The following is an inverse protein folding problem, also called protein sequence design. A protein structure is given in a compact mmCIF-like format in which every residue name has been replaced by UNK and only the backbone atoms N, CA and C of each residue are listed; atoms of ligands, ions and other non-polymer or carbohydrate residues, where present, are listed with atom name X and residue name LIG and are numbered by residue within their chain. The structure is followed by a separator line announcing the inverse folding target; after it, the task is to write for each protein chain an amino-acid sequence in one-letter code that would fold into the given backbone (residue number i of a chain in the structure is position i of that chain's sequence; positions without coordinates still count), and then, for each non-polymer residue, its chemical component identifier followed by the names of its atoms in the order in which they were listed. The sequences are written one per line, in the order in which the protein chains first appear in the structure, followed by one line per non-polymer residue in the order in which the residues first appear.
data_IF_713240892356
#
_entry.id   IF_713240892356
#
_cell.length_a   1.000
_cell.length_b   1.000
_cell.length_c   1.000
_cell.angle_alpha   90.00
_cell.angle_beta   90.00
_cell.angle_gamma   90.00
#
_symmetry.space_group_name_H-M   'P 1'
#
loop_
_entity.id
_entity.type
_entity.pdbx_description
1 polymer ?
#
# COMPACT_ATOMS: atom_id res chain seq x y z
N UNK A 1 -2.56 9.47 -35.62
CA UNK A 1 -1.57 8.35 -34.81
C UNK A 1 -1.60 9.77 -34.06
N UNK A 2 -1.97 8.84 -32.41
CA UNK A 2 -1.36 9.67 -31.16
C UNK A 2 -0.09 9.65 -30.96
N UNK A 3 1.13 10.49 -30.87
CA UNK A 3 2.63 10.00 -30.68
C UNK A 3 2.70 9.20 -29.36
N UNK A 4 3.13 8.06 -29.23
CA UNK A 4 3.38 7.16 -27.87
C UNK A 4 4.43 7.74 -27.41
N UNK A 5 4.62 8.54 -26.49
CA UNK A 5 5.74 9.18 -25.65
C UNK A 5 6.93 8.44 -25.40
N UNK A 6 8.06 8.78 -25.77
CA UNK A 6 9.06 7.83 -25.57
C UNK A 6 9.26 7.91 -23.93
N UNK A 7 9.73 6.82 -24.19
CA UNK A 7 10.18 5.88 -22.71
C UNK A 7 11.33 7.03 -22.01
N UNK A 8 11.06 7.03 -20.80
CA UNK A 8 12.63 7.80 -19.84
C UNK A 8 13.64 6.92 -19.94
N UNK A 9 14.87 7.30 -19.80
CA UNK A 9 15.85 6.44 -19.34
C UNK A 9 16.21 5.38 -18.33
N UNK A 10 15.40 5.40 -17.33
CA UNK A 10 15.12 4.54 -16.57
C UNK A 10 14.06 3.49 -16.54
N UNK A 11 13.30 3.80 -17.71
CA UNK A 11 12.14 3.11 -17.99
C UNK A 11 12.87 1.50 -19.03
N UNK A 12 13.62 2.54 -20.00
CA UNK A 12 14.79 2.17 -20.79
C UNK A 12 15.31 0.66 -19.72
N UNK A 13 15.70 1.09 -19.20
CA UNK A 13 17.10 0.49 -18.31
C UNK A 13 16.25 -0.53 -17.46
N UNK A 14 15.23 -0.38 -17.06
CA UNK A 14 14.05 -1.23 -16.10
C UNK A 14 13.90 -2.23 -17.27
N UNK A 15 13.28 -2.27 -18.71
CA UNK A 15 12.72 -2.90 -19.44
C UNK A 15 14.06 -3.85 -20.03
N UNK A 16 14.97 -3.47 -20.44
CA UNK A 16 16.26 -4.13 -20.75
C UNK A 16 16.44 -5.21 -19.42
N UNK A 17 16.72 -4.76 -18.14
CA UNK A 17 16.78 -5.81 -17.08
C UNK A 17 16.02 -6.59 -17.22
N UNK A 18 14.33 -6.79 -17.38
CA UNK A 18 13.39 -7.41 -16.98
C UNK A 18 14.04 -8.37 -17.96
N UNK A 19 14.38 -8.19 -19.88
CA UNK A 19 14.35 -8.80 -20.99
C UNK A 19 15.58 -9.76 -20.54
N UNK A 20 16.88 -9.30 -19.89
CA UNK A 20 17.70 -10.16 -19.79
C UNK A 20 18.01 -11.01 -18.57
N UNK A 21 16.75 -10.44 -17.71
CA UNK A 21 16.95 -11.06 -16.19
C UNK A 21 15.15 -11.78 -16.75
N UNK A 22 14.70 -13.20 -16.76
CA UNK A 22 13.50 -13.50 -17.00
C UNK A 22 12.79 -13.83 -15.06
N UNK A 23 13.82 -13.86 -14.49
CA UNK A 23 13.25 -13.95 -13.50
C UNK A 23 13.58 -12.88 -12.36
N UNK A 24 12.75 -11.70 -12.21
CA UNK A 24 13.26 -10.80 -11.64
C UNK A 24 12.27 -9.96 -10.56
N UNK A 25 13.14 -8.85 -10.01
CA UNK A 25 12.50 -8.56 -9.19
C UNK A 25 12.64 -6.32 -9.24
N UNK A 26 11.31 -6.04 -9.13
CA UNK A 26 11.34 -4.40 -9.68
C UNK A 26 11.14 -3.99 -8.29
N UNK A 27 11.90 -3.17 -7.22
CA UNK A 27 11.63 -2.22 -6.66
C UNK A 27 11.89 -0.76 -6.79
N UNK A 28 11.41 -0.52 -7.33
CA UNK A 28 11.60 0.91 -8.20
C UNK A 28 10.24 1.52 -7.52
N UNK A 29 10.32 3.03 -7.28
CA UNK A 29 9.41 3.68 -6.16
C UNK A 29 7.92 3.88 -7.00
N UNK A 30 7.06 3.68 -6.28
CA UNK A 30 5.58 4.46 -7.05
C UNK A 30 5.74 5.70 -8.01
N UNK A 31 5.17 5.77 -9.20
CA UNK A 31 5.38 6.55 -9.98
C UNK A 31 6.06 6.61 -11.50
N UNK A 32 7.58 5.72 -10.80
CA UNK A 32 8.61 5.80 -11.76
C UNK A 32 8.10 5.00 -13.38
N UNK A 33 7.14 4.22 -13.45
CA UNK A 33 6.49 3.83 -14.29
C UNK A 33 7.21 2.60 -14.85
N UNK A 34 7.18 1.81 -13.84
CA UNK A 34 7.39 0.37 -13.74
C UNK A 34 6.00 -0.47 -14.63
N UNK A 35 4.98 -0.32 -14.81
CA UNK A 35 3.97 -0.74 -15.65
C UNK A 35 4.60 -0.59 -17.04
N UNK A 36 4.67 0.48 -17.38
CA UNK A 36 5.47 1.15 -18.94
C UNK A 36 6.48 0.06 -19.28
N UNK A 37 7.64 -0.10 -18.22
CA UNK A 37 8.69 -0.91 -18.54
C UNK A 37 8.15 -2.17 -18.57
N UNK A 38 7.25 -2.79 -17.99
CA UNK A 38 6.85 -4.24 -17.80
C UNK A 38 6.25 -4.50 -19.58
N UNK A 39 5.07 -3.54 -19.97
CA UNK A 39 4.92 -3.45 -21.36
C UNK A 39 5.98 -3.72 -22.71
N UNK A 40 6.39 -2.64 -22.58
CA UNK A 40 7.60 -2.64 -23.02
C UNK A 40 8.40 -3.93 -23.36
N UNK A 41 9.11 -4.53 -22.22
CA UNK A 41 9.35 -5.89 -21.74
C UNK A 41 8.51 -7.07 -22.43
N UNK A 42 7.06 -7.09 -22.36
CA UNK A 42 6.15 -8.02 -23.25
C UNK A 42 6.81 -7.68 -24.63
N UNK A 43 6.23 -6.81 -25.12
CA UNK A 43 6.36 -6.38 -26.80
C UNK A 43 7.65 -6.93 -27.27
N UNK A 44 8.99 -6.93 -26.22
CA UNK A 44 10.22 -7.40 -26.75
C UNK A 44 10.22 -8.64 -26.14
N UNK A 45 9.65 -9.43 -25.46
CA UNK A 45 9.57 -11.10 -24.79
C UNK A 45 9.43 -11.31 -25.89
N UNK A 46 8.16 -11.11 -26.15
CA UNK A 46 7.07 -11.95 -26.78
C UNK A 46 5.97 -12.93 -26.36
N UNK A 47 5.25 -13.74 -26.65
CA UNK A 47 4.58 -15.08 -26.13
C UNK A 47 3.52 -14.06 -25.25
N UNK A 48 2.78 -14.88 -24.40
CA UNK A 48 1.46 -14.51 -23.75
C UNK A 48 1.92 -14.00 -22.32
N UNK A 49 1.11 -13.33 -21.59
CA UNK A 49 2.09 -12.75 -20.10
C UNK A 49 0.33 -12.93 -19.52
N UNK A 50 0.14 -13.00 -18.30
CA UNK A 50 -0.75 -13.19 -17.06
C UNK A 50 -0.13 -12.29 -16.21
N UNK A 51 -0.73 -11.23 -15.44
CA UNK A 51 -0.59 -9.78 -14.96
C UNK A 51 -1.69 -10.29 -14.05
N UNK A 52 -1.12 -10.35 -12.36
CA UNK A 52 -1.62 -10.56 -11.34
C UNK A 52 -1.61 -9.06 -10.59
N UNK A 53 -2.52 -7.99 -10.20
CA UNK A 53 -2.50 -6.87 -9.46
C UNK A 53 -3.79 -6.78 -8.96
N UNK A 54 -3.30 -5.64 -7.56
CA UNK A 54 -4.63 -5.01 -7.25
C UNK A 54 -5.95 -5.00 -8.04
N UNK A 55 -7.17 -5.15 -6.94
CA UNK A 55 -8.55 -4.85 -8.22
C UNK A 55 -8.73 -3.42 -8.45
N UNK A 56 -8.18 -2.42 -8.13
CA UNK A 56 -8.56 -1.33 -7.76
C UNK A 56 -7.02 -0.85 -9.02
N UNK A 57 -6.61 -1.18 -9.82
CA UNK A 57 -5.39 -0.53 -10.77
C UNK A 57 -5.87 -1.14 -11.78
N UNK A 58 -6.50 -2.85 -12.46
CA UNK A 58 -7.04 -3.53 -13.15
C UNK A 58 -6.94 -2.20 -14.60
N UNK A 59 -8.05 -1.35 -14.18
CA UNK A 59 -8.74 -0.55 -15.40
C UNK A 59 -7.70 0.54 -15.45
N UNK A 60 -7.39 1.40 -14.03
CA UNK A 60 -6.81 2.98 -13.92
C UNK A 60 -5.46 2.51 -14.04
N UNK A 61 -5.06 1.60 -14.22
CA UNK A 61 -3.47 2.02 -14.27
C UNK A 61 -3.05 1.00 -15.64
N UNK A 62 -2.75 -0.16 -15.73
CA UNK A 62 -2.99 -1.88 -16.85
C UNK A 62 -4.03 -1.09 -18.02
N UNK A 63 -4.74 -0.95 -17.87
CA UNK A 63 -5.67 -0.64 -19.29
C UNK A 63 -5.72 0.90 -19.70
N UNK A 64 -5.31 1.93 -18.76
CA UNK A 64 -4.98 2.98 -19.14
C UNK A 64 -3.17 3.23 -20.23
N UNK A 65 -2.65 2.37 -19.01
CA UNK A 65 -1.46 2.46 -19.72
C UNK A 65 -1.00 1.49 -21.17
N UNK A 66 -1.51 0.32 -20.84
CA UNK A 66 -1.59 0.03 -22.53
C UNK A 66 -2.04 0.29 -23.53
N UNK A 67 -3.51 1.50 -23.32
CA UNK A 67 -3.74 1.80 -24.38
C UNK A 67 -3.17 3.40 -24.87
N UNK A 68 -2.17 3.78 -23.68
CA UNK A 68 -1.21 4.79 -23.91
C UNK A 68 -0.03 4.38 -24.70
N UNK A 69 0.94 3.66 -24.09
CA UNK A 69 1.94 3.39 -24.03
C UNK A 69 1.88 1.87 -25.41
N UNK A 70 1.18 1.24 -25.64
CA UNK A 70 1.40 -0.40 -26.47
C UNK A 70 -0.24 -0.39 -27.12
N UNK A 71 -0.48 0.62 -27.51
CA UNK A 71 -2.21 0.15 -27.82
C UNK A 71 -2.83 -1.15 -28.58
N UNK A 72 -1.79 -1.83 -29.37
CA UNK A 72 -1.59 -2.80 -30.01
C UNK A 72 -1.62 -4.22 -29.32
N UNK A 73 -1.40 -3.67 -28.01
CA UNK A 73 -1.12 -5.33 -27.56
C UNK A 73 -2.86 -5.91 -26.96
N UNK A 74 -3.05 -6.63 -27.61
CA UNK A 74 -4.55 -7.36 -27.72
C UNK A 74 -4.88 -7.99 -26.16
N UNK A 75 -5.42 -7.61 -25.29
CA UNK A 75 -5.47 -7.76 -23.76
C UNK A 75 -7.25 -7.99 -23.41
N UNK A 76 -7.31 -9.01 -21.94
CA UNK A 76 -8.35 -9.13 -21.47
C UNK A 76 -8.52 -8.85 -20.21
N UNK A 77 -9.41 -8.19 -19.31
CA UNK A 77 -9.64 -7.96 -17.84
C UNK A 77 -10.32 -8.95 -17.69
N UNK A 78 -9.86 -10.31 -16.39
CA UNK A 78 -10.29 -11.15 -15.97
C UNK A 78 -10.63 -10.85 -14.85
N UNK A 79 -12.27 -10.75 -14.71
CA UNK A 79 -12.70 -10.20 -13.16
C UNK A 79 -14.39 -11.00 -13.00
N UNK A 80 -14.24 -11.22 -11.57
CA UNK A 80 -15.54 -11.90 -11.25
C UNK A 80 -16.28 -13.26 -12.16
N UNK A 81 -17.73 -12.67 -12.77
CA UNK A 81 -18.23 -13.55 -13.94
C UNK A 81 -17.56 -13.86 -15.08
N UNK A 82 -17.15 -12.98 -15.52
CA UNK A 82 -15.93 -13.07 -16.87
C UNK A 82 -14.75 -13.81 -16.73
N UNK A 83 -14.61 -13.76 -16.02
CA UNK A 83 -12.78 -14.83 -15.57
C UNK A 83 -12.63 -15.77 -16.51
N UNK A 84 -13.65 -16.96 -16.52
CA UNK A 84 -13.37 -18.29 -17.35
C UNK A 84 -13.80 -17.87 -18.78
N UNK A 85 -14.49 -17.19 -19.16
CA UNK A 85 -14.65 -16.77 -20.71
C UNK A 85 -13.18 -16.14 -21.11
N UNK A 86 -12.74 -15.17 -20.35
CA UNK A 86 -11.55 -14.19 -20.73
C UNK A 86 -10.19 -15.48 -21.02
N UNK A 87 -9.72 -16.09 -19.85
CA UNK A 87 -9.07 -17.03 -19.90
C UNK A 87 -9.45 -18.12 -20.87
N UNK A 88 -10.33 -18.68 -21.96
CA UNK A 88 -10.65 -19.73 -22.45
C UNK A 88 -10.58 -18.90 -23.81
N UNK A 89 -10.65 -17.40 -23.90
CA UNK A 89 -10.23 -16.98 -25.11
C UNK A 89 -8.79 -16.64 -25.65
N UNK A 90 -8.07 -17.62 -26.14
CA UNK A 90 -6.62 -17.59 -26.65
C UNK A 90 -6.59 -16.13 -27.44
N UNK A 91 -7.22 -15.25 -27.93
CA UNK A 91 -6.69 -14.09 -28.46
C UNK A 91 -5.85 -13.21 -28.16
N UNK A 92 -6.23 -13.00 -26.84
CA UNK A 92 -5.45 -12.14 -25.86
C UNK A 92 -3.84 -12.42 -26.07
N UNK A 93 -2.77 -11.66 -25.61
CA UNK A 93 -1.36 -11.38 -25.80
C UNK A 93 -1.57 -11.64 -24.10
N UNK A 94 -2.32 -10.65 -24.13
CA UNK A 94 -2.14 -10.26 -22.16
C UNK A 94 -3.09 -10.38 -21.30
N UNK A 95 -3.21 -11.05 -20.19
CA UNK A 95 -4.96 -11.02 -19.28
C UNK A 95 -4.44 -10.44 -17.99
N UNK A 96 -5.16 -9.44 -17.96
CA UNK A 96 -4.79 -8.70 -16.57
C UNK A 96 -6.06 -9.92 -15.35
N UNK A 97 -5.86 -9.79 -14.61
CA UNK A 97 -6.53 -9.86 -13.59
C UNK A 97 -6.28 -9.73 -11.86
N UNK A 98 -7.13 -10.31 -11.15
CA UNK A 98 -6.93 -9.51 -9.66
C UNK A 98 -6.27 -10.70 -9.05
N UNK A 99 -5.51 -10.64 -7.11
CA UNK A 99 -5.17 -11.70 -6.50
C UNK A 99 -6.21 -12.71 -6.40
N UNK A 100 -7.19 -12.38 -6.29
CA UNK A 100 -8.31 -13.62 -6.26
C UNK A 100 -8.10 -14.90 -6.98
N UNK A 101 -7.68 -14.26 -8.12
CA UNK A 101 -8.05 -15.25 -9.53
C UNK A 101 -6.96 -16.62 -9.56
N UNK A 102 -5.55 -16.42 -8.35
CA UNK A 102 -5.14 -17.25 -7.96
C UNK A 102 -6.05 -18.57 -7.99
N UNK A 103 -7.02 -18.32 -6.83
CA UNK A 103 -7.38 -19.51 -6.33
C UNK A 103 -8.29 -20.47 -7.36
N UNK A 104 -9.31 -19.87 -7.99
CA UNK A 104 -9.52 -19.91 -9.66
C UNK A 104 -8.77 -20.92 -10.59
N UNK A 105 -7.45 -20.36 -10.80
CA UNK A 105 -6.69 -20.63 -11.41
C UNK A 105 -5.77 -22.33 -10.76
N UNK A 106 -6.09 -22.03 -9.42
CA UNK A 106 -4.93 -23.69 -8.90
C UNK A 106 -6.35 -24.31 -9.03
N UNK A 107 -7.53 -24.40 -9.20
CA UNK A 107 -8.43 -25.48 -9.29
C UNK A 107 -8.42 -25.50 -11.09
N UNK A 108 -8.25 -24.78 -11.96
CA UNK A 108 -8.25 -25.00 -13.89
C UNK A 108 -6.82 -24.84 -13.96
N UNK A 109 -5.63 -25.19 -13.73
CA UNK A 109 -3.89 -24.85 -14.12
C UNK A 109 -4.25 -24.68 -15.53
N UNK A 110 -5.10 -26.29 -16.43
CA UNK A 110 -5.20 -25.94 -17.77
C UNK A 110 -5.13 -24.77 -18.34
N UNK A 111 -5.85 -23.57 -17.93
CA UNK A 111 -5.70 -22.07 -18.37
C UNK A 111 -4.48 -21.51 -18.76
N UNK A 112 -3.24 -21.89 -17.23
CA UNK A 112 -1.58 -21.28 -17.35
C UNK A 112 -0.88 -22.17 -18.62
N UNK A 113 -1.46 -23.00 -19.47
CA UNK A 113 -0.43 -23.40 -20.49
C UNK A 113 -0.06 -22.71 -21.71
N UNK A 114 -1.15 -21.72 -21.68
CA UNK A 114 -1.23 -20.65 -22.67
C UNK A 114 -0.04 -19.39 -22.67
N UNK A 115 0.64 -19.07 -21.11
CA UNK A 115 1.17 -17.99 -20.43
C UNK A 115 2.54 -19.04 -20.45
N UNK A 116 3.32 -17.52 -21.14
CA UNK A 116 5.04 -17.48 -20.70
C UNK A 116 5.02 -17.02 -19.78
N UNK A 117 4.89 -15.39 -19.39
CA UNK A 117 5.23 -14.33 -18.77
C UNK A 117 4.34 -14.40 -17.67
N UNK A 118 4.72 -14.66 -16.55
CA UNK A 118 3.89 -14.05 -14.64
C UNK A 118 4.57 -12.72 -14.22
N UNK A 119 3.65 -11.93 -14.62
CA UNK A 119 3.68 -10.26 -13.47
C UNK A 119 3.06 -10.51 -12.89
N UNK A 120 3.86 -9.87 -11.29
CA UNK A 120 3.31 -9.82 -9.96
C UNK A 120 3.09 -8.28 -9.72
N UNK A 121 2.23 -7.77 -9.92
CA UNK A 121 2.51 -6.32 -9.39
C UNK A 121 2.07 -5.85 -8.15
N UNK A 122 2.48 -5.56 -7.16
CA UNK A 122 2.14 -5.03 -5.78
C UNK A 122 2.48 -6.87 -5.16
N UNK A 123 3.70 -6.99 -4.88
CA UNK A 123 4.08 -8.47 -4.51
C UNK A 123 4.24 -8.56 -3.08
N UNK A 124 3.54 -7.34 -2.41
CA UNK A 124 3.64 -7.36 -1.10
C UNK A 124 2.62 -8.23 -0.61
N UNK A 125 1.53 -8.36 -1.60
CA UNK A 125 0.21 -9.35 -1.03
C UNK A 125 0.32 -10.79 -1.02
N UNK A 126 1.67 -11.40 -1.08
CA UNK A 126 1.80 -12.60 -1.13
C UNK A 126 2.91 -12.63 -0.08
N UNK A 127 3.13 -11.76 0.59
CA UNK A 127 4.70 -12.38 2.06
C UNK A 127 4.30 -12.26 2.89
N UNK A 128 2.66 -13.30 2.77
CA UNK A 128 2.34 -13.96 4.28
C UNK A 128 2.10 -15.21 3.13
N UNK A 129 3.64 -16.46 3.05
CA UNK A 129 3.40 -17.21 2.98
C UNK A 129 2.35 -18.49 3.42
N UNK A 130 1.82 -18.27 4.37
CA UNK A 130 0.55 -18.96 5.15
C UNK A 130 -0.58 -18.85 4.79
N UNK A 131 -0.84 -17.54 4.05
CA UNK A 131 -2.11 -17.54 3.59
C UNK A 131 -2.74 -18.54 1.98
N UNK A 132 -3.66 -18.79 2.04
CA UNK A 132 -4.17 -19.56 1.00
C UNK A 132 -4.04 -19.14 -0.52
N UNK A 133 -3.66 -17.81 -0.77
CA UNK A 133 -3.27 -16.98 -2.11
C UNK A 133 -1.86 -17.04 -2.56
N UNK A 134 -1.16 -16.74 -1.35
CA UNK A 134 0.64 -17.11 -1.45
C UNK A 134 0.57 -18.67 -1.47
N UNK A 135 0.18 -19.84 -0.90
CA UNK A 135 0.53 -21.09 -0.98
C UNK A 135 -0.04 -21.76 -2.55
N UNK A 136 -1.10 -21.13 -2.75
CA UNK A 136 -1.50 -21.54 -4.20
C UNK A 136 -0.59 -20.64 -5.37
N UNK A 137 -0.28 -19.72 -5.14
CA UNK A 137 0.37 -19.20 -6.47
C UNK A 137 1.55 -19.45 -6.29
N UNK A 138 2.92 -20.16 -4.78
CA UNK A 138 3.53 -21.11 -4.95
C UNK A 138 3.54 -22.33 -5.82
N UNK A 139 2.36 -23.18 -5.96
CA UNK A 139 2.33 -24.14 -6.67
C UNK A 139 2.22 -23.69 -8.18
N UNK A 140 1.87 -22.45 -8.34
CA UNK A 140 1.37 -22.47 -9.98
C UNK A 140 2.45 -21.39 -10.73
N UNK A 141 3.83 -20.64 -10.05
CA UNK A 141 4.78 -20.24 -10.61
C UNK A 141 5.82 -21.10 -11.70
N UNK A 142 5.87 -22.44 -11.79
CA UNK A 142 6.49 -23.35 -12.38
C UNK A 142 5.73 -23.32 -13.55
N UNK A 143 4.53 -22.93 -14.11
CA UNK A 143 3.79 -22.93 -15.37
C UNK A 143 5.03 -21.52 -16.26
N UNK A 144 5.29 -20.65 -15.90
CA UNK A 144 5.84 -19.51 -16.35
C UNK A 144 7.61 -19.75 -15.95
N UNK A 145 7.72 -19.41 -17.48
CA UNK A 145 9.36 -18.95 -18.00
C UNK A 145 10.03 -17.61 -17.04
N UNK A 146 9.09 -16.61 -17.29
CA UNK A 146 9.43 -15.52 -17.21
C UNK A 146 8.80 -14.97 -15.61
N UNK A 147 8.96 -14.57 -14.67
CA UNK A 147 8.28 -14.18 -13.38
C UNK A 147 9.24 -13.05 -12.95
N UNK A 148 7.98 -11.87 -13.13
CA UNK A 148 8.10 -10.72 -12.63
C UNK A 148 7.81 -9.79 -11.62
N UNK A 149 8.00 -9.77 -10.37
CA UNK A 149 7.94 -9.42 -9.59
C UNK A 149 8.11 -7.85 -9.56
N UNK A 150 7.24 -6.71 -9.27
CA UNK A 150 6.94 -5.29 -8.94
C UNK A 150 6.20 -5.04 -7.28
N UNK A 151 7.12 -4.48 -6.57
CA UNK A 151 6.25 -3.17 -5.40
C UNK A 151 7.66 -2.33 -5.35
N UNK A 152 7.10 -1.14 -4.73
CA UNK A 152 7.86 0.16 -4.25
C UNK A 152 7.89 -0.21 -2.47
N UNK A 153 7.66 -1.34 -1.97
CA UNK A 153 7.64 -1.26 -0.44
C UNK A 153 7.95 -2.92 -0.36
N UNK A 154 9.14 -3.47 -0.50
CA UNK A 154 9.72 -4.73 -0.64
C UNK A 154 9.18 -5.68 1.04
N UNK A 155 9.95 -4.40 1.78
CA UNK A 155 9.96 -5.29 3.35
C UNK A 155 8.93 -4.19 4.44
N UNK A 156 8.05 -3.91 4.38
CA UNK A 156 6.94 -3.12 4.79
C UNK A 156 6.86 -3.40 6.48
N UNK A 157 7.19 -4.71 6.97
CA UNK A 157 7.09 -4.80 7.92
C UNK A 157 8.35 -5.01 8.77
N UNK A 158 8.68 -6.40 8.29
CA UNK A 158 10.76 -6.82 9.09
C UNK A 158 11.10 -7.27 7.25
N UNK A 159 12.33 -7.70 7.30
CA UNK A 159 12.94 -8.32 6.26
C UNK A 159 12.80 -9.65 5.64
N UNK A 160 11.59 -10.46 7.10
CA UNK A 160 10.80 -11.72 6.21
C UNK A 160 9.95 -11.24 5.47
N UNK A 161 9.33 -10.16 5.45
CA UNK A 161 8.96 -10.08 4.38
C UNK A 161 8.70 -9.98 2.77
N UNK A 162 10.44 -10.47 2.45
CA UNK A 162 10.75 -9.94 1.17
C UNK A 162 10.86 -11.70 1.12
N UNK A 163 10.64 -12.64 1.94
CA UNK A 163 11.26 -14.17 1.60
C UNK A 163 10.45 -15.00 0.80
N UNK A 164 9.01 -14.70 0.58
CA UNK A 164 8.39 -15.23 0.04
C UNK A 164 7.77 -14.76 -1.48
N UNK A 165 7.99 -13.27 -1.34
CA UNK A 165 8.14 -12.90 -2.55
C UNK A 165 9.48 -13.25 -3.68
N UNK A 166 10.35 -13.12 -2.81
CA UNK A 166 11.68 -13.62 -4.22
C UNK A 166 11.43 -15.25 -4.53
N UNK A 167 11.16 -16.14 -3.04
CA UNK A 167 10.78 -17.49 -3.52
C UNK A 167 9.72 -17.96 -5.17
N UNK A 168 8.62 -16.53 -5.10
CA UNK A 168 7.92 -17.12 -6.33
C UNK A 168 8.65 -16.52 -7.36
N UNK A 169 9.98 -15.56 -7.45
CA UNK A 169 10.28 -15.08 -8.57
C UNK A 169 11.36 -16.40 -8.54
N UNK A 170 12.04 -17.15 -7.67
CA UNK A 170 13.64 -17.77 -8.05
C UNK A 170 13.46 -18.94 -7.62
N UNK A 171 12.43 -19.55 -7.15
CA UNK A 171 12.18 -21.51 -6.51
C UNK A 171 12.91 -21.14 -4.93
N UNK A 172 13.44 -20.08 -4.72
CA UNK A 172 13.94 -19.75 -3.37
C UNK A 172 15.77 -20.16 -3.76
N UNK A 173 16.11 -19.97 -5.35
CA UNK A 173 17.76 -19.68 -5.04
C UNK A 173 18.54 -19.32 -4.18
N UNK A 174 18.18 -17.73 -4.18
CA UNK A 174 19.01 -16.71 -3.39
C UNK A 174 19.03 -16.31 -1.78
N UNK A 175 17.43 -17.01 -1.45
CA UNK A 175 16.93 -16.35 0.01
C UNK A 175 16.76 -17.85 0.45
N UNK A 176 16.91 -19.09 -0.11
CA UNK A 176 17.01 -20.62 0.06
C UNK A 176 14.88 -20.75 0.10
N UNK A 177 15.03 -22.17 -0.08
CA UNK A 177 13.24 -22.45 -0.49
C UNK A 177 12.90 -23.32 1.36
N UNK A 178 13.24 -22.76 2.50
CA UNK A 178 12.54 -22.82 3.95
C UNK A 178 12.85 -21.73 4.04
N UNK A 179 11.90 -21.80 4.83
CA UNK A 179 11.32 -20.20 5.52
C UNK A 179 11.80 -20.12 6.96
N UNK A 180 11.80 -21.06 7.30
CA UNK A 180 12.46 -21.24 8.85
C UNK A 180 13.99 -21.75 8.72
N UNK A 181 14.76 -21.25 7.79
CA UNK A 181 16.38 -21.62 7.96
C UNK A 181 15.92 -20.13 7.76
N UNK A 182 15.81 -19.69 6.45
CA UNK A 182 15.57 -18.04 6.53
C UNK A 182 15.74 -17.77 7.76
N UNK A 183 14.61 -17.50 8.29
CA UNK A 183 14.05 -16.85 9.60
C UNK A 183 15.18 -17.06 10.68
N UNK A 184 15.88 -18.14 11.15
CA UNK A 184 16.90 -17.88 11.87
C UNK A 184 18.23 -17.34 11.25
N UNK A 185 18.70 -17.01 10.34
CA UNK A 185 19.47 -16.37 9.71
C UNK A 185 19.10 -14.86 9.66
N UNK A 186 18.39 -14.68 9.19
CA UNK A 186 18.37 -12.92 9.63
C UNK A 186 17.26 -12.50 10.63
N UNK A 187 16.73 -13.17 11.49
CA UNK A 187 16.15 -12.99 12.66
C UNK A 187 16.61 -13.85 13.78
N UNK A 188 16.91 -12.49 15.23
CA UNK A 188 16.56 -13.02 16.54
C UNK A 188 15.40 -13.61 16.86
N UNK A 189 15.00 -14.38 18.15
CA UNK A 189 14.13 -14.22 18.72
C UNK A 189 14.21 -13.58 19.60
N UNK A 190 13.40 -12.87 20.44
CA UNK A 190 12.80 -11.98 21.49
C UNK A 190 11.66 -12.30 22.46
N UNK A 191 11.66 -13.00 23.26
CA UNK A 191 10.62 -13.03 24.45
C UNK A 191 9.69 -11.85 24.75
N UNK A 192 8.57 -11.43 24.48
CA UNK A 192 7.82 -10.75 24.87
C UNK A 192 6.79 -10.50 26.11
N UNK A 193 7.33 -11.95 26.78
CA UNK A 193 6.26 -12.79 28.05
C UNK A 193 4.75 -13.54 27.48
N UNK A 194 4.71 -13.16 25.98
CA UNK A 194 3.31 -14.57 25.83
C UNK A 194 3.98 -15.00 24.42
N UNK A 195 4.76 -14.67 23.31
CA UNK A 195 5.45 -15.31 22.22
C UNK A 195 7.18 -14.95 22.14
N UNK A 196 7.41 -15.60 21.17
CA UNK A 196 8.88 -15.05 20.42
C UNK A 196 8.46 -13.96 19.26
N UNK A 197 8.78 -12.96 19.70
CA UNK A 197 9.35 -11.97 18.54
C UNK A 197 10.31 -11.71 17.88
N UNK A 198 10.11 -11.79 16.53
CA UNK A 198 11.37 -12.04 15.57
C UNK A 198 11.84 -10.84 15.47
N UNK A 199 13.22 -10.57 15.77
CA UNK A 199 14.11 -9.24 15.57
C UNK A 199 14.92 -9.48 14.25
N UNK A 200 15.14 -8.46 13.59
CA UNK A 200 15.64 -8.57 11.89
C UNK A 200 17.51 -8.06 13.52
N UNK A 201 18.53 -9.13 12.49
CA UNK A 201 19.74 -8.49 13.25
C UNK A 201 19.87 -7.79 12.54
N UNK A 202 20.91 -6.84 13.34
CA UNK A 202 21.73 -5.27 12.37
C UNK A 202 22.79 -5.83 11.49
N UNK A 203 22.56 -5.10 10.30
CA UNK A 203 23.10 -5.05 9.19
C UNK A 203 22.69 -6.45 8.08
N UNK A 204 21.21 -6.93 8.57
CA UNK A 204 20.84 -7.95 7.63
C UNK A 204 20.54 -7.58 5.94
N UNK A 205 19.82 -6.29 6.35
CA UNK A 205 19.46 -5.39 4.81
C UNK A 205 20.49 -5.84 3.70
N UNK A 206 21.82 -5.18 4.02
CA UNK A 206 23.26 -5.40 3.61
C UNK A 206 23.21 -6.90 2.70
N UNK A 207 23.21 -7.82 3.74
CA UNK A 207 23.10 -9.38 3.06
C UNK A 207 22.06 -9.68 1.97
N UNK A 208 20.93 -8.92 2.51
CA UNK A 208 19.78 -9.43 1.40
C UNK A 208 19.87 -8.42 0.03
N UNK A 209 20.07 -7.50 0.29
CA UNK A 209 20.27 -6.61 -0.58
C UNK A 209 21.08 -7.49 -1.76
N UNK A 210 23.01 -7.50 -1.08
CA UNK A 210 23.37 -8.33 -1.94
C UNK A 210 23.24 -9.52 -2.48
N UNK A 211 22.63 -10.17 -1.82
CA UNK A 211 21.79 -11.63 -2.33
C UNK A 211 21.12 -11.73 -3.58
N UNK A 212 20.38 -10.28 -3.78
CA UNK A 212 19.02 -10.27 -4.37
C UNK A 212 19.49 -9.36 -5.18
N UNK A 213 20.55 -8.97 -5.74
CA UNK A 213 21.11 -8.06 -6.45
C UNK A 213 21.24 -8.08 -7.84
N UNK A 214 21.54 -9.32 -8.66
CA UNK A 214 21.83 -9.65 -9.57
C UNK A 214 20.35 -10.05 -10.39
N UNK A 215 18.90 -9.92 -9.35
CA UNK A 215 17.66 -10.40 -10.20
C UNK A 215 16.73 -9.05 -9.45
N UNK A 216 17.47 -7.37 -8.92
CA UNK A 216 16.52 -6.99 -8.65
C UNK A 216 17.09 -5.51 -9.40
N UNK A 217 15.87 -4.15 -9.74
CA UNK A 217 16.63 -3.24 -9.63
C UNK A 217 15.76 -2.61 -9.33
N UNK A 218 16.48 -0.78 -8.72
CA UNK A 218 15.90 0.36 -8.36
C UNK A 218 15.96 1.36 -8.92
N UNK A 219 15.07 2.04 -9.02
CA UNK A 219 15.38 4.05 -9.29
C UNK A 219 14.51 4.24 -8.35
N UNK A 220 15.35 5.38 -7.18
CA UNK A 220 14.15 6.21 -6.56
C UNK A 220 13.60 7.06 -7.23
N UNK A 221 12.34 7.93 -7.16
CA UNK A 221 11.72 8.97 -7.66
C UNK A 221 12.21 9.95 -7.79
N UNK A 222 13.01 10.29 -6.86
CA UNK A 222 13.87 11.47 -7.04
C UNK A 222 14.96 11.87 -7.94
N UNK A 223 15.26 10.31 -8.17
CA UNK A 223 16.70 10.16 -9.22
C UNK A 223 16.27 10.47 -10.85
N UNK A 224 15.10 9.96 -11.14
CA UNK A 224 14.12 10.25 -12.19
C UNK A 224 13.74 11.52 -12.52
N UNK A 225 13.06 12.29 -11.90
CA UNK A 225 12.25 13.60 -11.70
C UNK A 225 12.53 14.44 -10.78
N UNK A 226 12.90 15.84 -11.25
CA UNK A 226 12.68 16.87 -10.45
C UNK A 226 11.58 17.07 -9.82
N UNK A 227 11.51 16.79 -8.29
CA UNK A 227 9.71 16.98 -6.96
C UNK A 227 10.37 18.06 -6.79
N UNK A 228 9.21 18.94 -6.15
CA UNK A 228 9.16 19.77 -5.37
C UNK A 228 9.45 19.23 -4.02
N UNK A 229 9.93 19.54 -2.51
CA UNK A 229 10.21 19.07 -1.13
C UNK A 229 8.73 18.52 -0.85
N UNK A 230 9.16 17.35 0.08
CA UNK A 230 7.83 17.32 1.07
C UNK A 230 8.24 16.93 2.39
N UNK A 231 7.35 18.06 3.36
CA UNK A 231 7.71 18.37 4.41
C UNK A 231 6.65 17.42 5.63
N UNK A 232 7.18 16.85 6.39
CA UNK A 232 6.58 16.05 7.08
C UNK A 232 7.02 17.04 8.86
N UNK A 233 5.50 17.11 9.04
CA UNK A 233 5.19 18.17 10.24
C UNK A 233 4.15 17.10 11.12
N UNK A 234 5.04 17.65 13.00
CA UNK A 234 3.91 16.62 14.03
C UNK A 234 2.84 17.81 14.05
N UNK A 235 1.89 18.01 14.56
CA UNK A 235 0.44 18.71 15.33
C UNK A 235 0.23 18.20 16.33
N UNK A 236 0.80 18.53 18.12
CA UNK A 236 0.59 17.79 18.84
C UNK A 236 -0.56 18.29 19.72
N UNK A 237 -1.54 17.51 19.85
CA UNK A 237 -2.94 17.46 20.90
C UNK A 237 -2.73 17.24 22.12
N UNK A 238 -3.12 17.71 23.42
CA UNK A 238 -3.69 17.13 24.42
C UNK A 238 -5.14 16.90 24.70
N UNK A 239 -5.34 16.10 25.03
CA UNK A 239 -7.03 15.50 25.73
C UNK A 239 -7.10 16.56 26.97
N UNK A 240 -8.62 16.63 27.14
CA UNK A 240 -8.96 17.42 27.87
C UNK A 240 -8.61 16.39 29.20
N UNK A 241 -9.25 17.15 30.89
CA UNK A 241 -8.93 16.84 31.73
C UNK A 241 -10.27 15.37 32.25
N UNK A 242 -10.85 15.57 31.41
CA UNK A 242 -12.58 14.09 31.27
C UNK A 242 -12.07 13.21 30.70
N UNK A 243 -11.69 13.58 29.12
CA UNK A 243 -11.29 11.93 28.47
C UNK A 243 -9.43 11.71 28.66
N UNK A 244 -8.75 12.52 29.62
CA UNK A 244 -7.70 11.96 30.06
C UNK A 244 -7.79 10.46 31.24
N UNK A 245 -8.64 11.08 32.02
CA UNK A 245 -9.29 10.22 32.93
C UNK A 245 -9.88 8.77 32.48
N UNK A 246 -10.43 8.81 31.24
CA UNK A 246 -10.87 7.92 30.47
C UNK A 246 -9.75 6.70 29.99
N UNK A 247 -9.40 7.58 29.44
CA UNK A 247 -7.93 7.04 28.70
C UNK A 247 -7.23 5.88 29.74
N UNK A 248 -6.85 6.71 30.95
CA UNK A 248 -5.90 6.09 31.88
C UNK A 248 -6.86 5.16 32.85
N UNK A 249 -8.31 5.21 33.24
CA UNK A 249 -9.14 4.23 33.64
C UNK A 249 -8.85 3.07 32.62
N UNK A 250 -9.10 3.20 31.51
CA UNK A 250 -9.16 2.12 30.53
C UNK A 250 -7.62 1.49 30.14
N UNK A 251 -6.63 2.51 30.17
CA UNK A 251 -5.42 2.24 30.55
C UNK A 251 -4.82 1.00 31.15
N UNK A 252 -5.51 1.58 31.92
CA UNK A 252 -5.12 0.22 34.06
C UNK A 252 -5.83 -0.69 34.05
N UNK A 253 -6.95 -0.13 33.72
CA UNK A 253 -8.21 -1.55 34.42
C UNK A 253 -8.77 -2.10 33.48
N UNK A 254 -8.34 -1.96 32.02
CA UNK A 254 -8.71 -2.74 30.93
C UNK A 254 -10.52 -2.50 30.63
N UNK A 255 -10.86 -1.75 31.24
CA UNK A 255 -12.94 -1.66 31.48
C UNK A 255 -13.10 -0.39 31.49
N UNK A 256 -14.21 0.10 30.38
CA UNK A 256 -14.22 1.12 30.66
C UNK A 256 -15.74 1.53 30.63
N UNK A 257 -16.16 1.79 31.87
CA UNK A 257 -18.00 2.56 32.24
C UNK A 257 -18.08 3.81 31.29
N UNK A 258 -19.48 3.82 30.11
CA UNK A 258 -19.65 4.79 29.85
C UNK A 258 -21.19 5.05 30.06
N UNK A 259 -21.81 5.99 29.57
CA UNK A 259 -23.30 6.45 29.49
C UNK A 259 -24.18 5.43 28.98
N UNK A 260 -23.77 4.84 27.91
CA UNK A 260 -24.82 4.13 27.05
C UNK A 260 -24.23 3.01 27.15
N UNK A 261 -23.06 1.72 27.63
CA UNK A 261 -22.79 1.01 27.93
C UNK A 261 -21.03 0.51 28.28
N UNK A 262 -20.62 -0.81 28.51
CA UNK A 262 -19.34 -0.95 29.02
C UNK A 262 -18.23 -1.40 27.66
N UNK A 263 -17.03 -1.06 28.25
CA UNK A 263 -16.06 -1.27 26.77
C UNK A 263 -15.00 -1.93 27.49
N UNK A 264 -15.09 -3.44 27.37
CA UNK A 264 -13.99 -4.27 27.68
C UNK A 264 -12.79 -4.71 26.45
N UNK A 265 -11.84 -4.19 27.85
CA UNK A 265 -10.00 -4.88 26.22
C UNK A 265 -9.03 -5.78 27.12
N UNK A 266 -9.79 -6.83 27.38
CA UNK A 266 -9.43 -7.83 28.13
C UNK A 266 -8.15 -7.95 27.67
N UNK A 267 -7.60 -7.88 26.32
CA UNK A 267 -6.53 -8.57 25.70
C UNK A 267 -5.44 -7.34 25.40
N UNK A 268 -4.24 -7.62 25.30
CA UNK A 268 -3.28 -6.51 25.36
C UNK A 268 -3.54 -5.70 24.03
N UNK A 269 -3.70 -6.33 22.72
CA UNK A 269 -3.82 -5.48 21.35
C UNK A 269 -5.22 -5.19 21.40
N UNK A 270 -6.14 -5.48 22.04
CA UNK A 270 -7.83 -5.16 21.77
C UNK A 270 -7.78 -3.69 23.15
N UNK A 271 -6.77 -3.66 24.10
CA UNK A 271 -6.37 -2.31 24.80
C UNK A 271 -6.39 -1.02 24.49
N UNK A 272 -4.86 -1.59 23.08
CA UNK A 272 -4.34 -0.56 22.27
C UNK A 272 -5.07 -0.10 21.52
N UNK A 273 -5.84 -0.99 20.85
CA UNK A 273 -6.82 -0.28 19.95
C UNK A 273 -8.06 0.08 20.21
N UNK A 274 -8.51 -0.06 21.81
CA UNK A 274 -10.00 1.08 22.05
C UNK A 274 -9.05 2.14 22.53
N UNK A 275 -7.95 2.07 23.04
CA UNK A 275 -7.07 3.18 23.46
C UNK A 275 -7.06 4.34 22.68
N UNK A 276 -6.76 3.97 21.29
CA UNK A 276 -6.24 4.51 20.23
C UNK A 276 -8.01 5.10 19.42
N UNK A 277 -8.65 4.20 19.57
CA UNK A 277 -10.53 4.66 19.44
C UNK A 277 -10.48 5.98 20.32
N UNK A 278 -10.65 6.02 21.65
CA UNK A 278 -10.98 6.95 22.54
C UNK A 278 -10.33 7.94 22.04
N UNK A 279 -8.68 8.17 22.23
CA UNK A 279 -8.27 9.30 21.54
C UNK A 279 -8.37 10.19 20.41
N UNK A 280 -9.09 9.02 19.38
CA UNK A 280 -9.62 9.57 18.02
C UNK A 280 -10.82 10.01 18.67
N UNK A 281 -11.51 10.26 19.12
CA UNK A 281 -13.09 10.73 19.50
C UNK A 281 -14.50 9.81 20.29
N UNK A 282 -13.64 8.24 20.01
CA UNK A 282 -15.00 7.11 20.24
C UNK A 282 -14.66 6.10 20.43
N UNK A 283 -15.25 5.57 20.73
CA UNK A 283 -14.81 3.66 21.17
C UNK A 283 -15.88 2.72 20.63
N UNK A 284 -16.02 1.53 20.46
CA UNK A 284 -16.89 0.79 20.06
C UNK A 284 -16.99 -0.09 21.61
N UNK A 285 -17.84 -0.47 21.57
CA UNK A 285 -18.55 -1.34 22.77
C UNK A 285 -18.43 -2.48 22.08
N UNK A 286 -19.11 -3.86 23.07
CA UNK A 286 -18.95 -4.89 22.64
C UNK A 286 -19.94 -5.61 21.36
N UNK A 287 -20.26 -4.62 21.43
CA UNK A 287 -21.70 -4.82 20.26
C UNK A 287 -21.31 -3.75 19.04
N UNK A 288 -20.20 -3.62 19.26
CA UNK A 288 -19.65 -2.79 18.04
C UNK A 288 -20.40 -1.52 17.57
N UNK A 289 -21.27 -1.07 18.64
CA UNK A 289 -21.43 0.09 18.71
C UNK A 289 -21.19 1.56 18.83
N UNK A 290 -20.92 2.61 18.54
CA UNK A 290 -19.91 3.81 18.14
C UNK A 290 -20.67 4.75 19.56
N UNK A 291 -19.42 4.59 20.25
CA UNK A 291 -20.25 5.67 21.79
C UNK A 291 -18.93 6.82 21.26
N UNK A 292 -19.79 7.83 21.13
CA UNK A 292 -18.76 9.33 20.46
C UNK A 292 -18.88 9.79 22.09
N UNK A 293 -17.41 10.40 22.34
CA UNK A 293 -16.85 10.79 23.36
C UNK A 293 -16.15 12.37 23.28
N UNK A 294 -15.66 12.66 22.35
CA UNK A 294 -15.57 14.24 22.05
C UNK A 294 -14.88 14.41 20.64
N UNK A 295 -14.76 15.90 20.05
CA UNK A 295 -14.57 16.06 18.68
C UNK A 295 -13.19 17.06 18.39
N UNK A 296 -12.94 17.29 19.44
CA UNK A 296 -11.72 18.45 19.60
C UNK A 296 -10.20 18.17 18.26
N UNK A 297 -10.60 16.88 17.98
CA UNK A 297 -9.78 16.36 16.95
C UNK A 297 -9.70 17.11 15.63
N UNK A 298 -10.88 16.84 15.62
CA UNK A 298 -11.72 17.26 13.75
C UNK A 298 -11.92 18.35 13.56
N UNK A 299 -12.20 19.45 14.72
CA UNK A 299 -11.95 20.89 14.78
C UNK A 299 -10.57 21.39 14.28
N UNK A 300 -9.90 20.49 14.68
CA UNK A 300 -8.11 20.50 14.13
C UNK A 300 -7.62 20.38 12.58
N UNK A 301 -8.38 19.04 12.45
CA UNK A 301 -8.38 18.97 10.88
C UNK A 301 -9.05 19.99 10.33
N UNK A 302 -10.45 20.55 10.74
CA UNK A 302 -11.11 20.90 9.85
C UNK A 302 -10.52 22.61 9.51
N UNK A 303 -9.91 22.86 10.54
CA UNK A 303 -8.99 24.25 10.98
C UNK A 303 -7.61 24.02 9.68
N UNK A 304 -6.75 23.07 9.83
CA UNK A 304 -6.27 22.46 8.79
C UNK A 304 -6.44 22.65 7.05
N UNK A 305 -7.81 21.64 6.84
CA UNK A 305 -8.57 21.97 6.05
C UNK A 305 -8.84 23.17 5.28
N UNK A 306 -9.64 23.84 6.19
CA UNK A 306 -10.15 25.68 5.64
C UNK A 306 -8.64 26.88 5.36
N UNK A 307 -7.90 25.93 5.47
CA UNK A 307 -6.79 26.76 5.57
C UNK A 307 -5.72 26.83 4.26
N UNK A 308 -6.06 25.44 3.47
CA UNK A 308 -6.17 24.77 1.88
C UNK A 308 -6.70 25.00 1.18
N UNK A 309 -6.06 24.82 -0.26
CA UNK A 309 -7.06 24.83 -1.61
C UNK A 309 -7.54 23.48 -1.55
N UNK A 310 -6.36 22.54 -1.33
CA UNK A 310 -6.90 21.24 -1.93
C UNK A 310 -6.09 20.21 -0.56
N UNK A 311 -6.92 18.85 0.05
CA UNK A 311 -6.03 18.43 0.58
C UNK A 311 -6.88 16.88 0.83
N UNK A 312 -5.97 16.16 1.18
CA UNK A 312 -6.35 14.82 1.51
C UNK A 312 -6.18 14.87 3.20
N UNK A 313 -7.45 14.22 3.79
CA UNK A 313 -7.74 13.58 5.32
C UNK A 313 -7.19 12.22 5.18
N UNK A 314 -6.27 11.32 5.85
CA UNK A 314 -6.45 10.00 6.53
C UNK A 314 -7.09 9.82 7.70
N UNK A 315 -8.01 8.84 7.27
CA UNK A 315 -8.73 8.27 8.65
C UNK A 315 -8.59 6.70 8.80
N UNK A 316 -8.63 6.12 9.95
CA UNK A 316 -8.44 5.23 10.01
C UNK A 316 -9.94 3.77 10.59
N UNK A 317 -10.79 4.74 11.05
CA UNK A 317 -12.07 4.57 12.05
C UNK A 317 -13.16 5.02 10.78
N UNK A 318 -14.30 4.51 11.19
CA UNK A 318 -15.39 4.76 10.69
C UNK A 318 -15.98 6.16 11.33
N UNK A 319 -15.64 6.48 12.58
CA UNK A 319 -16.24 7.38 13.20
C UNK A 319 -15.52 8.72 12.95
N UNK A 320 -13.98 8.23 12.76
CA UNK A 320 -13.49 9.53 12.30
C UNK A 320 -13.57 10.23 10.67
N UNK A 321 -14.35 8.98 9.66
CA UNK A 321 -15.01 9.69 8.52
C UNK A 321 -16.13 10.33 8.96
N UNK A 322 -17.02 9.87 9.75
CA UNK A 322 -18.62 10.17 9.85
C UNK A 322 -18.49 11.55 10.68
N UNK A 323 -17.41 11.82 11.40
CA UNK A 323 -17.13 12.95 12.20
C UNK A 323 -16.93 13.61 11.20
N UNK A 324 -16.00 13.55 10.21
CA UNK A 324 -15.36 14.73 9.41
C UNK A 324 -16.09 14.68 8.37
N UNK A 325 -17.07 14.02 7.98
CA UNK A 325 -18.14 14.41 6.85
C UNK A 325 -19.44 15.54 7.48
N UNK A 326 -20.02 15.72 8.74
CA UNK A 326 -20.19 15.95 9.52
C UNK A 326 -20.30 17.63 9.60
N UNK A 327 -18.67 17.83 10.11
CA UNK A 327 -17.87 19.00 10.08
C UNK A 327 -17.95 19.60 9.13
N UNK A 328 -17.59 19.19 7.85
CA UNK A 328 -17.40 19.76 6.70
C UNK A 328 -18.90 20.20 5.94
N UNK A 329 -19.97 19.51 6.06
CA UNK A 329 -21.27 20.04 5.67
C UNK A 329 -21.80 20.61 6.50
N UNK A 330 -21.35 21.27 8.18
CA UNK A 330 -21.60 22.46 8.53
C UNK A 330 -20.82 23.64 8.62
N UNK A 331 -19.84 23.41 8.24
CA UNK A 331 -18.69 24.29 7.73
C UNK A 331 -19.00 24.68 6.01
N UNK A 332 -19.79 23.59 5.15
CA UNK A 332 -20.18 24.12 3.93
C UNK A 332 -19.35 23.77 2.85
N UNK A 333 -17.84 23.32 3.55
CA UNK A 333 -16.82 22.57 2.79
C UNK A 333 -16.68 21.40 1.72
N UNK A 334 -16.60 21.78 0.76
CA UNK A 334 -16.91 20.61 -0.64
C UNK A 334 -15.56 19.65 -0.28
N UNK A 335 -16.72 18.26 -0.38
CA UNK A 335 -15.80 16.82 0.10
C UNK A 335 -16.19 15.69 -1.01
N UNK A 336 -15.14 14.63 -1.03
CA UNK A 336 -15.68 13.57 -1.30
C UNK A 336 -15.12 12.30 0.02
N UNK A 337 -15.56 11.01 -0.06
CA UNK A 337 -14.91 10.12 0.65
C UNK A 337 -14.74 8.83 -0.25
N UNK A 338 -13.31 8.12 0.07
CA UNK A 338 -12.68 7.55 -0.54
C UNK A 338 -12.41 6.50 0.52
N UNK A 339 -13.14 5.19 0.41
CA UNK A 339 -12.97 3.82 1.16
C UNK A 339 -13.49 2.67 0.58
N UNK A 340 -13.50 1.20 1.32
CA UNK A 340 -13.99 0.13 0.89
C UNK A 340 -15.15 -0.27 0.26
N UNK A 341 -15.89 1.08 0.29
CA UNK A 341 -17.63 0.83 0.16
C UNK A 341 -17.54 2.02 -1.26
N UNK A 342 -16.73 2.50 -1.72
CA UNK A 342 -16.67 3.54 -3.11
C UNK A 342 -16.62 2.76 -4.37
N UNK A 343 -17.53 2.27 -5.21
CA UNK A 343 -17.14 1.29 -6.19
C UNK A 343 -16.52 1.90 -7.20
N UNK A 344 -15.67 1.59 -7.91
CA UNK A 344 -14.31 1.68 -9.10
C UNK A 344 -14.92 2.88 -9.81
N UNK A 345 -15.58 2.92 -10.38
CA UNK A 345 -16.39 3.87 -11.09
C UNK A 345 -17.19 5.41 -10.54
N UNK A 346 -17.60 5.06 -9.75
CA UNK A 346 -17.51 6.26 -8.79
C UNK A 346 -16.45 6.87 -7.93
N UNK A 347 -15.12 6.52 -7.96
CA UNK A 347 -13.56 6.40 -7.40
C UNK A 347 -13.48 7.32 -8.53
N UNK A 348 -13.30 6.63 -9.68
CA UNK A 348 -12.59 7.36 -10.94
C UNK A 348 -13.56 8.56 -11.22
N UNK A 349 -14.72 8.77 -11.00
CA UNK A 349 -15.46 10.30 -10.88
C UNK A 349 -14.81 11.32 -9.77
N UNK A 350 -14.72 10.88 -8.95
CA UNK A 350 -14.27 11.87 -7.49
C UNK A 350 -12.54 12.18 -7.65
N UNK A 351 -12.11 11.10 -8.57
CA UNK A 351 -10.73 11.68 -8.45
C UNK A 351 -10.41 12.48 -9.81
N UNK A 352 -11.26 12.56 -10.85
CA UNK A 352 -11.17 13.28 -12.07
C UNK A 352 -11.72 14.81 -11.37
N UNK A 353 -13.17 15.05 -11.00
CA UNK A 353 -13.51 16.29 -10.44
C UNK A 353 -12.50 16.70 -9.14
N UNK A 354 -11.88 16.03 -8.35
CA UNK A 354 -10.93 17.05 -7.47
C UNK A 354 -9.80 17.23 -8.29
N UNK A 355 -9.46 16.35 -9.16
CA UNK A 355 -7.96 16.64 -9.81
C UNK A 355 -8.65 18.20 -10.81
N UNK A 356 -9.47 17.94 -11.34
CA UNK A 356 -10.31 19.26 -11.97
C UNK A 356 -10.35 20.66 -10.62
N UNK A 357 -10.35 20.15 -9.52
CA UNK A 357 -10.41 21.30 -8.58
C UNK A 357 -11.74 22.03 -7.92
N UNK A 358 -12.96 20.93 -8.23
CA UNK A 358 -14.10 20.92 -8.11
C UNK A 358 -14.63 20.55 -6.48
N UNK A 359 -13.21 20.02 -6.01
CA UNK A 359 -13.56 19.03 -4.74
C UNK A 359 -12.61 19.93 -3.86
N UNK A 360 -12.59 20.23 -2.43
CA UNK A 360 -11.64 20.65 -1.57
C UNK A 360 -10.65 19.77 -1.13
N UNK A 361 -11.66 18.99 -0.30
CA UNK A 361 -10.72 17.87 0.42
C UNK A 361 -11.54 16.56 0.12
N UNK A 362 -10.59 15.19 0.10
CA UNK A 362 -11.09 13.79 0.17
C UNK A 362 -11.13 13.30 1.84
N UNK A 363 -11.90 12.84 1.94
CA UNK A 363 -11.50 11.64 3.28
C UNK A 363 -11.63 10.37 2.14
N UNK A 364 -10.10 9.93 3.36
CA UNK A 364 -9.64 8.65 2.35
C UNK A 364 -9.37 7.19 3.35
N UNK A 365 -9.70 6.41 3.42
CA UNK A 365 -9.32 5.24 3.97
C UNK A 365 -7.98 5.05 3.32
N UNK A 366 -6.69 5.01 3.88
CA UNK A 366 -5.26 4.89 3.57
C UNK A 366 -5.57 3.39 2.56
N UNK A 367 -5.87 1.94 2.96
CA UNK A 367 -5.60 1.18 2.28
C UNK A 367 -6.62 1.20 0.28
N UNK A 368 -7.86 2.16 0.93
CA UNK A 368 -8.38 2.18 -0.46
C UNK A 368 -8.05 2.92 -1.35
N UNK A 369 -7.15 3.92 -0.94
CA UNK A 369 -6.65 4.89 -1.52
C UNK A 369 -5.45 4.65 -1.99
N UNK A 370 -4.05 3.62 -1.43
CA UNK A 370 -3.18 3.51 -1.82
C UNK A 370 -3.06 3.17 -3.21
N UNK A 371 -3.93 2.49 -4.04
CA UNK A 371 -3.72 1.89 -5.70
C UNK A 371 -3.97 2.86 -6.81
N UNK A 372 -2.98 3.28 -7.61
CA UNK A 372 -3.37 3.47 -8.79
C UNK A 372 -3.96 5.07 -9.05
N UNK A 373 -4.00 5.81 -7.66
CA UNK A 373 -4.81 6.98 -7.63
C UNK A 373 -3.40 8.13 -8.14
N UNK A 374 -3.65 8.91 -8.93
CA UNK A 374 -2.73 10.13 -8.69
C UNK A 374 -4.04 11.77 -8.37
N UNK A 375 -3.33 11.96 -7.20
CA UNK A 375 -4.02 13.42 -6.41
C UNK A 375 -3.43 14.32 -6.34
N UNK A 376 -2.27 14.75 -7.62
CA UNK A 376 -1.65 15.97 -7.27
C UNK A 376 -2.03 17.26 -6.91
N UNK A 377 -3.12 16.97 -7.41
CA UNK A 377 -4.32 18.60 -6.72
C UNK A 377 -3.89 18.93 -5.67
N UNK A 378 -3.75 18.04 -4.67
CA UNK A 378 -3.77 18.20 -2.89
C UNK A 378 -2.55 18.36 -3.11
N UNK A 379 -1.70 19.47 -2.28
CA UNK A 379 -0.36 19.77 -1.66
C UNK A 379 -0.39 19.27 -0.11
N UNK A 380 -1.30 18.84 0.71
CA UNK A 380 -1.19 18.66 1.79
C UNK A 380 -2.26 17.55 2.02
N UNK A 381 -1.61 16.32 2.79
CA UNK A 381 -1.65 15.12 3.66
C UNK A 381 -2.18 15.24 5.00
N UNK A 382 -3.33 15.19 5.62
CA UNK A 382 -3.40 14.92 6.99
C UNK A 382 -3.97 13.66 7.71
N UNK A 383 -3.13 13.26 8.59
CA UNK A 383 -3.59 12.31 9.01
C UNK A 383 -4.28 12.23 10.69
N UNK A 384 -5.25 12.33 10.27
CA UNK A 384 -6.31 12.16 11.10
C UNK A 384 -5.72 11.62 12.81
N UNK A 385 -5.49 10.37 12.73
CA UNK A 385 -4.79 9.36 13.30
C UNK A 385 -3.57 8.86 12.82
N UNK A 386 -2.64 8.09 13.62
CA UNK A 386 -1.75 6.95 13.47
C UNK A 386 -2.23 5.70 12.84
N UNK A 387 -1.17 5.20 11.84
CA UNK A 387 -1.22 3.87 11.22
C UNK A 387 -0.17 3.21 11.52
N UNK A 388 -0.08 1.81 11.90
CA UNK A 388 1.04 0.67 12.21
C UNK A 388 1.35 0.48 10.62
N UNK A 389 0.83 0.53 10.02
CA UNK A 389 1.15 -0.14 8.32
C UNK A 389 1.66 0.59 7.65
N UNK A 390 3.06 0.91 7.37
CA UNK A 390 3.83 1.54 7.04
C UNK A 390 3.74 1.61 5.37
N UNK A 391 3.62 0.22 4.95
CA UNK A 391 3.16 0.16 3.17
C UNK A 391 1.97 0.80 2.72
N UNK A 392 0.67 1.18 4.00
CA UNK A 392 -0.44 2.31 3.76
C UNK A 392 0.15 3.59 3.50
N UNK A 393 1.30 3.85 4.74
CA UNK A 393 1.49 5.25 5.24
C UNK A 393 1.92 5.92 3.57
N UNK A 394 3.46 5.02 3.38
CA UNK A 394 4.35 5.29 2.43
C UNK A 394 3.11 5.92 0.87
N UNK A 395 2.65 4.38 0.34
CA UNK A 395 1.74 4.46 -0.14
C UNK A 395 0.93 5.79 -0.69
N UNK A 396 0.05 6.40 0.50
CA UNK A 396 -0.74 7.15 0.70
C UNK A 396 -0.20 8.73 0.43
N UNK A 397 1.26 8.52 1.22
CA UNK A 397 1.49 9.72 0.59
C UNK A 397 2.54 10.12 -0.55
N UNK A 398 2.33 9.00 -1.19
CA UNK A 398 3.13 9.03 -2.40
C UNK A 398 1.88 9.48 -3.56
N UNK A 399 0.58 9.59 -2.98
CA UNK A 399 -0.58 9.91 -3.93
C UNK A 399 -0.82 11.83 -4.50
N UNK A 400 0.54 12.53 -3.63
CA UNK A 400 0.52 13.56 -4.34
C UNK A 400 1.57 14.07 -4.17
N UNK A 401 2.92 13.51 -3.46
CA UNK A 401 3.84 13.40 -3.67
C UNK A 401 4.75 12.73 -5.02
N UNK A 402 4.42 12.94 -6.40
CA UNK A 402 4.47 12.00 -7.28
C UNK A 402 4.72 12.95 -8.70
N UNK A 403 4.83 12.05 -9.94
CA UNK A 403 5.08 12.67 -11.31
C UNK A 403 4.01 13.78 -11.08
N UNK A 404 3.95 15.00 -12.15
CA UNK A 404 3.30 15.76 -12.48
C UNK A 404 2.41 16.91 -10.93
N UNK A 405 3.04 16.38 -9.74
CA UNK A 405 3.36 17.30 -8.74
C UNK A 405 4.49 18.74 -9.22
N UNK A 406 4.19 19.96 -9.04
CA UNK A 406 4.93 21.35 -9.13
C UNK A 406 4.64 22.13 -8.09
N UNK A 407 4.13 21.62 -6.97
CA UNK A 407 3.94 22.31 -5.68
C UNK A 407 4.56 21.70 -4.43
N UNK A 408 5.70 22.47 -3.75
CA UNK A 408 5.69 21.57 -2.17
C UNK A 408 5.11 21.35 -1.60
N UNK A 409 4.73 19.91 -1.30
CA UNK A 409 3.99 19.24 -0.54
C UNK A 409 4.14 18.79 0.93
N UNK A 410 3.18 19.10 1.87
CA UNK A 410 3.39 18.57 3.55
C UNK A 410 2.50 17.31 4.10
N UNK A 411 3.13 16.89 4.86
CA UNK A 411 2.50 15.54 5.17
C UNK A 411 2.33 16.10 6.62
N UNK A 412 0.94 16.29 7.53
CA UNK A 412 0.62 16.56 8.56
C UNK A 412 0.29 15.06 9.60
N UNK A 413 1.17 15.28 10.71
CA UNK A 413 1.01 13.82 11.57
C UNK A 413 0.01 14.74 12.95
N UNK A 414 -1.15 14.12 13.01
CA UNK A 414 -2.08 14.64 14.46
C UNK A 414 -1.59 13.39 15.75
N UNK A 415 -0.59 13.85 16.58
CA UNK A 415 -1.01 12.63 17.60
C UNK A 415 -1.16 13.70 19.18
N UNK A 416 -2.12 12.83 20.12
CA UNK A 416 -2.23 13.37 21.39
C UNK A 416 -0.77 13.35 22.21
N UNK A 417 -0.23 14.10 23.07
CA UNK A 417 0.98 14.18 23.98
C UNK A 417 0.04 12.65 24.96
N UNK A 418 1.15 12.12 25.51
CA UNK A 418 1.05 10.73 26.81
C UNK A 418 -0.40 10.15 26.49
N UNK A 419 -0.21 9.43 25.41
CA UNK A 419 -0.96 8.60 24.76
C UNK A 419 -0.34 7.60 24.12
N UNK A 420 -0.90 6.56 23.21
CA UNK A 420 -0.06 5.13 22.97
C UNK A 420 0.50 5.90 21.30
N UNK A 421 -0.21 7.30 20.89
CA UNK A 421 -0.28 7.84 19.55
C UNK A 421 1.49 7.83 19.35
N UNK A 422 2.39 8.24 20.01
CA UNK A 422 3.69 8.92 19.68
C UNK A 422 4.58 7.36 19.50
N UNK A 423 4.16 6.38 20.96
CA UNK A 423 4.74 5.35 20.33
C UNK A 423 4.19 4.45 18.99
N UNK A 424 2.99 4.87 18.49
CA UNK A 424 2.68 4.26 17.09
C UNK A 424 3.41 4.79 15.99
N UNK A 425 3.54 6.24 16.08
CA UNK A 425 4.61 6.89 15.13
C UNK A 425 5.70 6.36 15.21
N UNK A 426 6.57 6.44 16.49
CA UNK A 426 8.06 5.74 16.29
C UNK A 426 7.98 4.36 15.87
N UNK A 427 6.90 3.82 16.09
CA UNK A 427 7.32 2.39 15.45
C UNK A 427 7.06 2.50 13.81
N UNK A 428 6.32 3.10 13.79
CA UNK A 428 5.74 3.58 12.27
C UNK A 428 6.93 3.56 11.31
N UNK A 429 8.31 5.09 11.98
CA UNK A 429 9.11 5.48 11.49
C UNK A 429 10.36 4.56 11.72
N UNK A 430 10.21 3.40 12.61
CA UNK A 430 11.28 2.65 12.54
C UNK A 430 11.22 1.58 11.26
N UNK A 431 9.95 1.15 10.77
CA UNK A 431 9.37 0.04 9.91
C UNK A 431 9.81 0.66 8.56
N UNK A 432 9.74 2.27 8.58
CA UNK A 432 9.78 3.02 7.25
C UNK A 432 11.38 3.04 7.25
N UNK A 433 11.98 3.68 8.44
CA UNK A 433 13.59 3.56 8.13
C UNK A 433 14.42 2.41 7.87
N UNK A 434 13.77 1.13 7.87
CA UNK A 434 14.00 -0.21 7.69
C UNK A 434 14.09 -0.28 6.32
N UNK A 435 13.09 -0.04 5.51
CA UNK A 435 12.55 -0.07 4.02
C UNK A 435 13.38 0.72 3.57
N UNK A 436 13.98 1.88 3.71
CA UNK A 436 14.65 2.83 3.12
C UNK A 436 15.56 2.38 2.95
N UNK A 437 16.34 2.05 4.45
CA UNK A 437 17.93 1.41 4.09
C UNK A 437 17.55 0.23 2.87
N UNK A 438 16.92 -0.66 3.21
CA UNK A 438 17.43 -1.97 2.15
C UNK A 438 16.85 -1.27 0.99
N UNK A 439 15.80 -0.49 0.28
CA UNK A 439 16.02 0.32 -0.51
C UNK A 439 17.02 1.00 -1.41
N UNK A 440 17.33 1.62 -0.05
CA UNK A 440 18.90 2.52 -0.33
C UNK A 440 20.34 1.34 -1.18
N UNK A 441 19.93 0.73 -0.25
CA UNK A 441 21.55 -0.80 -0.62
C UNK A 441 21.07 -1.11 -1.96
N UNK A 442 19.67 -1.75 -2.37
CA UNK A 442 19.79 -2.45 -3.51
C UNK A 442 19.50 -1.72 -4.38
N UNK A 443 19.33 0.12 -4.48
CA UNK A 443 19.65 0.64 -5.54
C UNK A 443 21.34 0.91 -5.81
N UNK A 444 22.07 0.78 -4.60
CA UNK A 444 23.90 0.60 -5.13
C UNK A 444 24.43 -0.18 -5.55
N UNK A 445 23.46 -1.32 -5.06
CA UNK A 445 23.89 -3.13 -6.04
C UNK A 445 23.53 -3.47 -7.21
N UNK A 446 22.38 -2.84 -7.46
CA UNK A 446 21.29 -2.96 -8.64
C UNK A 446 22.05 -2.11 -10.15
#
# INVERSE_FOLDING_TARGET
MNDIPEPYAHQTETTNFIVDNPKCMITSDPGTGKTRACLDAHVILGGKTLVLAPLSILEAAWVEDINKFQPDIKYGVAYAKNREKIFKDKSFEMVITNFEAVNFLQKNPQFLEQFDTLIIDEFTAFKNRTAKRSKNLAKLVSYFTNRIAMSGTPNSNTILDIWHPAYLVDDGERLGGRFYAFRNQVCTPKFNGFANEWIDKPGIEEIIADRLSDISIRFALSDCIDLPDNITRTVNTKLTPAVQRMYDTLAKESVLYTKVGTVNAIHAGSRVKKLLQLVTGAVYDDESLVQFIHQERYDIVMTLVSQRAHSLVAFNWRHERDALIQLAEKEGISYEVIDGTVPAERRKDIVQRFQAGQIRTLFCHPQSASHGLTLTKATTIIWCSPTYNAEHFQQFNQRIHRAGQTQKTETILIQAKNTWEPKVYKKLNTKLGRMENLLHILKEVS
#
